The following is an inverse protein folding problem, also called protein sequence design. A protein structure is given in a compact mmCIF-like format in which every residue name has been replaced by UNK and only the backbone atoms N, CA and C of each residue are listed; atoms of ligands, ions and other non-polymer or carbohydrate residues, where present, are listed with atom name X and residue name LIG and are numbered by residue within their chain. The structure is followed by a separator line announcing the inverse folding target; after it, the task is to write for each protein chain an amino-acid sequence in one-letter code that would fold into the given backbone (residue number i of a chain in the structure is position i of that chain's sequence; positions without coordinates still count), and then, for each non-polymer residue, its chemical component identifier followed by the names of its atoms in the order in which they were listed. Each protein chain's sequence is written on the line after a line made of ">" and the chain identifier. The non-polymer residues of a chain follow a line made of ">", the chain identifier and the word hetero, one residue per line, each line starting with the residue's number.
data_IF_166562325133
#
_entry.id   IF_166562325133
#
_cell.length_a   1.000
_cell.length_b   1.000
_cell.length_c   1.000
_cell.angle_alpha   90.00
_cell.angle_beta   90.00
_cell.angle_gamma   90.00
#
_symmetry.space_group_name_H-M   'P 1'
#
loop_
_entity.id
_entity.type
_entity.pdbx_description
1 polymer ?
#
# COMPACT_ATOMS: atom_id res chain seq x y z
N UNK A 1 2.36 6.93 -8.96
CA UNK A 1 2.81 6.16 -9.68
C UNK A 1 2.45 6.51 -11.07
N UNK A 2 3.49 7.36 -12.10
CA UNK A 2 2.84 7.98 -13.58
C UNK A 2 2.42 6.67 -14.08
N UNK A 3 0.73 6.69 -14.41
CA UNK A 3 0.37 6.00 -15.33
C UNK A 3 -0.12 4.30 -14.67
N UNK A 4 0.15 4.25 -13.12
CA UNK A 4 -0.18 2.98 -12.34
C UNK A 4 -0.20 3.14 -11.23
N UNK A 5 -1.22 2.30 -10.76
CA UNK A 5 -1.77 2.76 -9.09
C UNK A 5 -1.34 1.93 -8.02
N UNK A 6 -1.17 1.77 -7.00
CA UNK A 6 -0.22 1.12 -6.23
C UNK A 6 -1.40 -0.50 -6.18
N UNK A 7 -2.51 -0.16 -6.54
CA UNK A 7 -3.29 -1.36 -6.31
C UNK A 7 -3.45 -2.43 -7.76
N UNK A 8 -2.62 -1.50 -8.97
CA UNK A 8 -2.52 -2.41 -10.03
C UNK A 8 -0.89 -3.18 -9.81
N UNK A 9 0.16 -2.37 -9.47
CA UNK A 9 1.42 -2.70 -8.86
C UNK A 9 1.30 -4.02 -7.78
N UNK A 10 0.19 -4.29 -6.99
CA UNK A 10 -0.28 -5.24 -5.52
C UNK A 10 -0.83 -6.78 -7.12
N UNK A 11 -1.60 -6.33 -7.69
CA UNK A 11 -2.13 -7.31 -9.31
C UNK A 11 -0.98 -7.84 -9.51
N UNK A 12 0.22 -7.05 -10.28
CA UNK A 12 1.06 -7.17 -11.12
C UNK A 12 2.03 -8.54 -10.39
N UNK A 13 2.26 -8.26 -8.73
CA UNK A 13 3.00 -8.78 -7.53
C UNK A 13 2.69 -10.52 -7.22
N UNK A 14 1.28 -10.31 -7.35
CA UNK A 14 0.15 -11.33 -7.25
C UNK A 14 0.26 -12.52 -8.12
N UNK A 15 0.02 -11.96 -9.54
CA UNK A 15 -0.20 -12.45 -10.95
C UNK A 15 1.76 -12.84 -11.10
N UNK A 16 2.82 -12.82 -10.31
CA UNK A 16 3.52 -13.31 -10.55
C UNK A 16 4.52 -13.90 -9.36
N UNK A 17 4.52 -15.42 -9.98
CA UNK A 17 4.50 -16.71 -8.42
C UNK A 17 6.32 -16.68 -8.35
N UNK A 18 7.18 -16.13 -8.85
CA UNK A 18 8.60 -16.14 -8.17
C UNK A 18 8.35 -14.32 -7.10
N UNK A 19 7.54 -13.46 -7.35
CA UNK A 19 7.30 -12.02 -6.30
C UNK A 19 6.40 -12.88 -5.27
N UNK A 20 5.21 -13.60 -5.55
CA UNK A 20 4.19 -14.22 -4.87
C UNK A 20 5.01 -14.96 -3.44
N UNK A 21 5.97 -16.02 -4.13
CA UNK A 21 6.69 -16.69 -3.39
C UNK A 21 7.87 -15.98 -2.05
N UNK A 22 7.62 -14.91 -2.65
CA UNK A 22 8.58 -13.77 -1.76
C UNK A 22 8.05 -13.40 -0.23
N UNK A 23 6.98 -13.63 -0.53
CA UNK A 23 5.92 -12.92 0.88
C UNK A 23 6.33 -11.24 0.79
N UNK A 24 6.10 -10.68 0.45
CA UNK A 24 7.02 -9.32 0.39
C UNK A 24 5.61 -8.20 1.24
N UNK A 25 6.67 -7.46 2.17
CA UNK A 25 4.99 -7.30 3.18
C UNK A 25 4.52 -5.78 2.32
N UNK A 26 3.24 -5.65 2.03
CA UNK A 26 2.84 -4.52 1.07
C UNK A 26 1.88 -3.37 2.05
N UNK A 27 2.41 -2.36 2.43
CA UNK A 27 1.81 -1.13 2.83
C UNK A 27 1.39 -0.26 1.82
N UNK A 28 0.36 0.07 2.03
CA UNK A 28 -0.52 1.64 0.75
C UNK A 28 0.02 2.93 1.84
N UNK A 29 0.28 3.79 0.87
CA UNK A 29 0.43 5.00 1.47
C UNK A 29 -0.29 6.34 0.65
N UNK A 30 -1.60 7.00 1.19
CA UNK A 30 -2.43 7.33 0.07
C UNK A 30 -2.26 8.96 0.38
N UNK A 31 -2.32 9.97 -0.03
CA UNK A 31 -2.66 11.27 0.13
C UNK A 31 -4.43 11.76 1.04
N UNK A 32 -4.86 11.01 0.37
CA UNK A 32 -6.47 10.76 0.39
C UNK A 32 -6.91 9.23 0.97
N UNK A 33 -7.39 9.25 2.24
CA UNK A 33 -8.31 8.06 2.36
C UNK A 33 -9.71 7.44 1.95
N UNK A 34 -10.46 7.49 1.29
CA UNK A 34 -11.54 6.99 1.71
C UNK A 34 -12.60 5.60 1.72
N UNK A 35 -13.23 5.78 2.72
CA UNK A 35 -13.86 4.18 2.70
C UNK A 35 -13.76 2.95 1.70
N UNK A 36 -14.15 3.53 0.39
CA UNK A 36 -14.34 2.42 -0.51
C UNK A 36 -12.80 2.30 -0.56
N UNK A 37 -11.79 2.97 -0.70
CA UNK A 37 -10.88 2.44 -0.60
C UNK A 37 -9.96 1.74 0.31
N UNK A 38 -10.38 1.67 1.61
CA UNK A 38 -10.26 1.34 2.89
C UNK A 38 -10.69 -0.37 2.15
N UNK A 39 -12.37 -0.43 1.58
CA UNK A 39 -12.46 -1.52 1.82
C UNK A 39 -11.93 -2.39 0.32
N UNK A 40 -11.70 -1.92 -0.43
CA UNK A 40 -10.54 -2.15 -1.44
C UNK A 40 -9.73 -3.05 -0.99
N UNK A 41 -8.90 -2.22 -0.39
CA UNK A 41 -7.39 -2.49 0.08
C UNK A 41 -7.42 -3.48 1.27
N UNK A 42 -8.52 -3.41 2.17
CA UNK A 42 -8.15 -4.79 3.09
C UNK A 42 -8.81 -5.84 2.53
N UNK A 43 -9.45 -5.83 1.59
CA UNK A 43 -9.77 -7.18 0.22
C UNK A 43 -8.63 -7.70 -0.04
N UNK A 44 -7.44 -6.95 -0.14
CA UNK A 44 -6.27 -7.25 -0.41
C UNK A 44 -5.41 -8.15 0.70
N UNK A 45 -4.64 -8.73 0.46
CA UNK A 45 -3.74 -9.18 1.35
C UNK A 45 -2.44 -8.42 1.87
N UNK A 46 -3.06 -7.23 2.68
CA UNK A 46 -1.94 -6.52 2.94
C UNK A 46 -1.89 -5.94 4.26
N UNK A 47 -0.68 -5.85 4.53
CA UNK A 47 -0.77 -5.57 6.22
C UNK A 47 -1.28 -4.12 6.66
N UNK A 48 -1.27 -2.99 5.79
CA UNK A 48 -1.54 -1.80 6.39
C UNK A 48 -2.10 -0.79 4.99
N UNK A 49 -2.55 0.02 5.35
CA UNK A 49 -3.05 1.49 4.88
C UNK A 49 -2.76 2.88 5.86
N UNK A 50 -1.62 3.37 5.31
CA UNK A 50 -1.71 4.37 5.96
C UNK A 50 -1.96 5.83 4.94
N UNK A 51 -2.12 6.71 5.79
CA UNK A 51 -2.18 8.66 5.66
C UNK A 51 -1.12 8.98 4.85
N UNK A 52 -0.70 9.53 4.02
CA UNK A 52 0.43 10.53 4.33
C UNK A 52 0.25 11.34 4.49
N UNK A 53 1.48 11.42 5.50
CA UNK A 53 1.43 12.93 6.35
C UNK A 53 1.89 13.98 5.07
N UNK A 54 1.48 15.31 5.30
CA UNK A 54 1.61 16.46 4.49
C UNK A 54 3.28 17.24 5.10
N UNK A 55 3.45 16.80 6.62
CA UNK A 55 5.03 16.98 6.54
C UNK A 55 5.85 15.75 6.34
N UNK A 56 7.50 15.93 6.14
CA UNK A 56 8.19 14.61 6.75
C UNK A 56 8.33 14.00 7.99
N UNK A 57 7.91 14.88 9.75
CA UNK A 57 7.80 14.37 10.74
C UNK A 57 6.72 13.12 10.43
N UNK A 58 5.55 13.73 9.91
CA UNK A 58 4.33 12.70 9.89
C UNK A 58 4.61 11.36 8.95
N UNK A 59 5.43 11.63 7.82
CA UNK A 59 6.02 10.50 7.02
C UNK A 59 7.06 9.91 7.70
N UNK A 60 7.74 10.20 8.28
CA UNK A 60 9.20 9.32 9.34
C UNK A 60 7.84 8.71 10.29
N UNK A 61 7.05 9.20 11.20
CA UNK A 61 6.56 8.96 12.20
C UNK A 61 5.28 7.17 12.16
N UNK A 62 5.50 7.43 10.69
CA UNK A 62 4.49 6.29 9.59
C UNK A 62 5.38 5.46 9.46
N UNK A 63 6.24 5.66 9.29
CA UNK A 63 7.33 4.64 8.90
C UNK A 63 7.90 3.81 9.67
N UNK A 64 7.89 4.50 11.01
CA UNK A 64 8.65 3.82 12.49
C UNK A 64 7.47 2.85 12.97
N UNK A 65 6.16 3.04 12.68
CA UNK A 65 4.58 1.90 12.72
C UNK A 65 4.73 0.91 12.11
N UNK A 66 5.44 0.79 10.47
CA UNK A 66 5.45 -0.26 10.10
C UNK A 66 6.84 -1.28 9.94
#
# INVERSE_FOLDING_TARGET
>A
LPGMDGTDLRRAIEANEALRAKAIPFVFVSTTVSKAMVQQVYGMNVQGLFEKGSRYEEIRDVMAQI
#
